data_IF_478021716925
#
_entry.id   IF_478021716925
#
_cell.length_a   1.000
_cell.length_b   1.000
_cell.length_c   1.000
_cell.angle_alpha   90.00
_cell.angle_beta   90.00
_cell.angle_gamma   90.00
#
_symmetry.space_group_name_H-M   'P 1'
#
loop_
_entity.id
_entity.type
_entity.pdbx_description
1 polymer ?
#
# COMPACT_ATOMS: atom_id res chain seq x y z
N UNK A 1 -7.64 48.08 -17.18
CA UNK A 1 -7.72 48.45 -18.81
C UNK A 1 -6.22 48.53 -19.26
N UNK A 2 -6.82 47.60 -20.46
CA UNK A 2 -5.79 47.37 -21.71
C UNK A 2 -4.63 48.54 -21.95
N UNK A 3 -3.35 48.42 -22.78
CA UNK A 3 -2.79 48.46 -23.30
C UNK A 3 -1.51 47.17 -23.75
N UNK A 4 -1.68 46.96 -24.70
CA UNK A 4 -0.59 46.06 -26.12
C UNK A 4 0.57 46.96 -26.21
N UNK A 5 1.84 46.05 -26.19
CA UNK A 5 2.83 46.20 -27.22
C UNK A 5 3.51 45.17 -27.10
N UNK A 6 4.01 44.18 -28.23
CA UNK A 6 4.40 44.47 -29.59
C UNK A 6 4.78 43.29 -30.15
N UNK A 7 4.95 42.93 -31.20
CA UNK A 7 5.22 41.56 -32.50
C UNK A 7 6.49 41.48 -32.66
N UNK A 8 6.88 40.52 -32.63
CA UNK A 8 8.45 40.08 -33.09
C UNK A 8 8.88 40.27 -34.72
N UNK A 9 8.98 40.57 -35.08
CA UNK A 9 10.46 40.31 -36.73
C UNK A 9 11.52 39.86 -36.42
N UNK A 10 11.35 38.77 -37.38
CA UNK A 10 12.12 38.02 -37.62
C UNK A 10 13.44 38.48 -38.95
N UNK A 11 14.39 38.85 -38.37
CA UNK A 11 15.22 39.05 -39.66
C UNK A 11 16.92 38.30 -39.50
N UNK A 12 16.99 37.69 -40.25
CA UNK A 12 18.25 36.94 -40.73
C UNK A 12 19.27 37.75 -40.99
N UNK A 13 20.44 37.32 -40.41
CA UNK A 13 21.46 37.89 -41.47
C UNK A 13 22.60 37.08 -40.98
N UNK A 14 23.92 36.68 -42.01
CA UNK A 14 24.62 35.68 -41.86
C UNK A 14 25.75 36.56 -41.58
N UNK A 15 26.51 36.16 -40.94
CA UNK A 15 27.91 35.77 -41.21
C UNK A 15 29.37 35.45 -40.31
N UNK A 16 29.58 34.44 -40.10
CA UNK A 16 30.77 33.77 -39.49
C UNK A 16 31.34 34.32 -37.89
N UNK A 17 31.79 33.68 -37.33
CA UNK A 17 32.34 33.09 -36.03
C UNK A 17 32.04 31.61 -35.53
N UNK A 18 33.30 31.36 -35.48
CA UNK A 18 34.28 29.81 -34.82
C UNK A 18 33.78 29.91 -33.69
N UNK A 19 32.16 28.85 -32.98
CA UNK A 19 32.35 28.87 -31.99
C UNK A 19 32.06 27.34 -31.89
N UNK A 20 32.89 26.90 -31.01
CA UNK A 20 32.93 24.78 -30.76
C UNK A 20 32.04 24.63 -30.25
N UNK A 21 30.99 23.66 -30.82
CA UNK A 21 29.89 22.58 -30.20
C UNK A 21 30.38 22.26 -29.39
N UNK A 22 30.51 22.47 -27.81
CA UNK A 22 30.70 21.25 -27.06
C UNK A 22 29.17 20.45 -27.18
N UNK A 23 29.30 19.91 -27.44
CA UNK A 23 28.32 18.52 -27.69
C UNK A 23 28.97 17.75 -26.30
N UNK A 24 27.77 18.29 -25.50
CA UNK A 24 27.77 17.00 -23.90
C UNK A 24 26.58 16.03 -24.40
N UNK A 25 27.29 15.34 -24.94
CA UNK A 25 25.78 14.22 -25.29
C UNK A 25 26.26 13.75 -23.42
N UNK A 26 24.79 14.18 -23.09
CA UNK A 26 24.38 13.44 -22.25
C UNK A 26 23.86 12.26 -22.53
N UNK A 27 24.86 11.73 -22.32
CA UNK A 27 24.53 9.72 -22.29
C UNK A 27 23.28 9.50 -21.30
N UNK A 28 21.87 9.65 -21.74
CA UNK A 28 21.02 9.21 -21.29
C UNK A 28 21.16 7.76 -21.74
N UNK A 29 21.72 7.05 -21.11
CA UNK A 29 21.52 5.52 -21.01
C UNK A 29 20.69 5.50 -20.74
N UNK A 30 19.66 4.43 -21.61
CA UNK A 30 18.42 3.97 -21.14
C UNK A 30 18.53 2.63 -20.17
N UNK A 31 17.56 2.08 -18.78
CA UNK A 31 17.81 1.48 -18.00
C UNK A 31 17.97 0.27 -18.46
N UNK A 32 18.55 -0.42 -19.57
CA UNK A 32 19.49 -1.73 -20.29
C UNK A 32 20.78 -2.30 -20.00
N UNK A 33 21.28 -1.36 -18.82
CA UNK A 33 22.46 -1.55 -18.51
C UNK A 33 22.62 -2.18 -16.86
N UNK A 34 21.35 -1.80 -16.64
CA UNK A 34 21.47 -2.78 -15.34
C UNK A 34 20.78 -4.54 -14.83
N UNK A 35 20.02 -4.54 -16.18
CA UNK A 35 18.99 -5.80 -16.30
C UNK A 35 20.37 -7.10 -16.68
N UNK A 36 21.01 -6.37 -17.88
CA UNK A 36 21.71 -7.38 -18.12
C UNK A 36 23.19 -7.88 -17.21
N UNK A 37 23.95 -7.07 -16.33
CA UNK A 37 24.53 -7.28 -14.93
C UNK A 37 23.63 -8.30 -14.12
N UNK A 38 22.15 -8.02 -13.90
CA UNK A 38 21.48 -8.70 -13.02
C UNK A 38 21.34 -10.15 -13.50
N UNK A 39 21.21 -10.36 -14.72
CA UNK A 39 21.06 -11.27 -15.37
C UNK A 39 22.55 -12.24 -15.53
N UNK A 40 23.58 -11.67 -15.62
CA UNK A 40 24.95 -12.31 -15.30
C UNK A 40 24.96 -12.69 -14.10
N UNK A 41 24.80 -12.26 -12.62
CA UNK A 41 24.96 -12.05 -11.17
C UNK A 41 23.94 -13.27 -11.17
N UNK A 42 23.05 -13.41 -11.75
CA UNK A 42 21.78 -14.43 -11.19
C UNK A 42 22.49 -15.75 -12.66
N UNK A 43 22.92 -15.93 -13.33
CA UNK A 43 23.91 -17.26 -13.83
C UNK A 43 25.25 -17.21 -12.97
N UNK A 44 25.87 -16.43 -12.49
CA UNK A 44 27.37 -17.37 -11.42
C UNK A 44 26.44 -16.87 -10.16
N UNK A 45 25.94 -16.87 -9.62
CA UNK A 45 24.62 -17.42 -8.57
C UNK A 45 24.30 -18.66 -8.57
N UNK A 46 23.63 -19.20 -9.64
CA UNK A 46 23.34 -20.51 -10.01
C UNK A 46 24.64 -21.53 -10.46
N UNK A 47 25.71 -20.96 -11.12
CA UNK A 47 26.79 -21.82 -11.08
C UNK A 47 27.54 -22.05 -9.79
N UNK A 48 27.80 -21.31 -8.51
CA UNK A 48 28.09 -21.21 -7.64
C UNK A 48 27.22 -22.09 -6.52
N UNK A 49 26.02 -21.93 -6.61
CA UNK A 49 25.08 -23.03 -5.91
C UNK A 49 25.26 -24.44 -6.75
N UNK A 50 25.68 -24.51 -7.60
CA UNK A 50 26.15 -26.15 -8.66
C UNK A 50 27.10 -26.66 -7.89
N UNK A 51 28.06 -25.78 -7.89
CA UNK A 51 29.78 -25.88 -7.25
C UNK A 51 29.86 -26.45 -5.63
N UNK A 52 29.04 -25.59 -4.79
CA UNK A 52 28.67 -25.74 -3.66
C UNK A 52 28.21 -27.05 -3.08
N UNK A 53 28.95 -27.91 -2.12
CA UNK A 53 28.68 -28.76 -1.34
C UNK A 53 27.89 -28.69 -0.45
N UNK A 54 28.24 -27.30 0.53
CA UNK A 54 27.71 -27.26 1.86
C UNK A 54 26.71 -26.55 1.99
N UNK A 55 25.62 -27.60 2.70
CA UNK A 55 24.24 -27.13 2.81
C UNK A 55 23.77 -25.99 3.09
N UNK A 56 24.98 -25.15 4.16
CA UNK A 56 24.44 -24.13 5.18
C UNK A 56 24.89 -22.83 3.80
N UNK A 57 25.49 -22.46 2.97
CA UNK A 57 26.17 -22.37 2.20
C UNK A 57 24.87 -21.99 1.01
N UNK A 58 24.53 -23.78 0.64
CA UNK A 58 23.42 -23.12 -0.45
C UNK A 58 22.48 -22.74 0.35
N UNK A 59 21.69 -22.84 1.41
CA UNK A 59 20.85 -22.32 2.10
C UNK A 59 20.95 -20.56 1.87
N UNK A 60 22.02 -20.09 2.14
CA UNK A 60 22.48 -18.58 2.60
C UNK A 60 22.69 -18.31 0.87
N UNK A 61 22.70 -18.58 0.20
CA UNK A 61 22.69 -17.93 -1.37
C UNK A 61 21.34 -18.36 -1.70
N UNK A 62 20.70 -19.44 -1.88
CA UNK A 62 19.36 -19.22 -1.94
C UNK A 62 18.40 -18.40 -1.58
N UNK A 63 19.02 -18.05 -0.60
CA UNK A 63 17.77 -16.85 0.21
C UNK A 63 18.61 -15.72 -0.29
N UNK A 64 19.90 -15.17 -0.37
CA UNK A 64 20.23 -14.30 -1.09
C UNK A 64 19.60 -14.03 -2.04
N UNK A 65 20.01 -15.16 -3.12
CA UNK A 65 18.86 -14.51 -4.65
C UNK A 65 17.09 -14.39 -4.11
N UNK A 66 16.90 -15.08 -3.56
CA UNK A 66 15.08 -15.26 -3.20
C UNK A 66 14.88 -13.22 -2.93
N UNK A 67 15.87 -12.96 -2.10
CA UNK A 67 15.71 -11.75 -1.45
C UNK A 67 16.09 -10.55 -2.60
N UNK A 68 17.43 -10.70 -3.29
CA UNK A 68 17.26 -9.89 -4.41
C UNK A 68 16.02 -9.97 -5.81
N UNK A 69 15.78 -11.06 -6.09
CA UNK A 69 14.19 -11.56 -6.94
C UNK A 69 13.05 -11.03 -6.49
N UNK A 70 13.10 -10.74 -4.71
CA UNK A 70 11.91 -10.16 -4.25
C UNK A 70 10.88 -8.71 -5.23
N UNK A 71 9.81 -9.33 -5.50
CA UNK A 71 8.93 -8.61 -6.64
C UNK A 71 9.28 -8.09 -7.86
N UNK A 72 10.24 -9.39 -8.74
CA UNK A 72 10.68 -9.45 -9.77
C UNK A 72 9.93 -10.29 -10.08
N UNK A 73 9.16 -10.07 -11.80
CA UNK A 73 8.67 -11.23 -12.39
C UNK A 73 9.25 -11.01 -13.37
N UNK A 74 8.55 -12.66 -14.11
CA UNK A 74 9.40 -12.77 -15.63
C UNK A 74 10.89 -13.65 -15.62
N UNK A 75 11.20 -13.63 -13.94
CA UNK A 75 12.37 -13.93 -14.48
C UNK A 75 13.15 -15.19 -15.19
N UNK A 76 13.93 -14.91 -16.39
CA UNK A 76 14.45 -15.95 -17.01
C UNK A 76 15.07 -16.94 -15.92
N UNK A 77 15.03 -18.18 -16.02
CA UNK A 77 15.94 -19.28 -15.33
C UNK A 77 17.68 -19.73 -16.10
N UNK A 78 18.50 -18.94 -15.36
CA UNK A 78 20.00 -19.18 -15.92
C UNK A 78 19.84 -20.80 -16.29
N UNK A 79 20.20 -21.24 -17.56
CA UNK A 79 20.46 -22.00 -18.31
C UNK A 79 20.96 -23.34 -17.61
N UNK A 80 22.00 -23.08 -16.55
CA UNK A 80 22.24 -23.95 -15.16
C UNK A 80 20.81 -24.64 -14.20
N UNK A 81 19.99 -23.91 -14.63
CA UNK A 81 18.43 -24.01 -13.37
C UNK A 81 18.03 -24.88 -13.06
N UNK A 82 18.17 -25.51 -14.59
CA UNK A 82 16.83 -26.93 -14.56
C UNK A 82 18.27 -28.25 -13.78
N UNK A 83 18.94 -28.07 -14.13
CA UNK A 83 19.95 -29.22 -13.49
C UNK A 83 20.31 -29.24 -12.00
N UNK A 84 20.69 -27.74 -11.40
CA UNK A 84 20.41 -27.50 -10.21
C UNK A 84 19.72 -27.50 -9.56
N UNK A 85 18.21 -27.10 -9.96
CA UNK A 85 17.14 -27.30 -9.01
C UNK A 85 16.58 -28.02 -9.24
N UNK A 86 16.61 -28.93 -10.02
CA UNK A 86 15.97 -30.61 -9.69
C UNK A 86 17.10 -31.37 -8.68
N UNK A 87 18.12 -30.94 -8.73
CA UNK A 87 19.20 -31.73 -7.19
C UNK A 87 19.06 -30.93 -6.29
N UNK A 88 18.44 -29.49 -5.63
CA UNK A 88 18.26 -29.06 -4.66
C UNK A 88 17.30 -28.97 -3.98
N UNK A 89 15.70 -29.04 -5.18
CA UNK A 89 14.47 -29.69 -4.95
C UNK A 89 14.25 -31.03 -4.32
N UNK A 90 14.93 -31.78 -4.58
CA UNK A 90 15.22 -33.22 -4.26
C UNK A 90 16.09 -33.16 -2.66
N UNK A 91 16.48 -32.78 -2.13
CA UNK A 91 17.13 -32.60 -0.92
C UNK A 91 16.45 -33.14 -0.07
N UNK A 92 17.50 -33.97 0.75
CA UNK A 92 16.85 -34.71 2.03
C UNK A 92 16.77 -33.41 3.37
N UNK A 93 17.67 -32.24 3.17
CA UNK A 93 17.49 -30.91 3.94
C UNK A 93 16.10 -30.44 3.66
N UNK A 94 15.26 -30.42 4.59
CA UNK A 94 14.10 -30.01 4.08
C UNK A 94 13.91 -28.32 3.91
N UNK A 95 14.74 -27.88 4.22
CA UNK A 95 14.58 -25.93 4.09
C UNK A 95 15.25 -25.66 3.07
N UNK A 96 16.73 -26.41 2.35
CA UNK A 96 16.84 -26.17 0.91
C UNK A 96 16.26 -26.48 0.16
N UNK A 97 15.24 -27.68 -0.19
CA UNK A 97 14.49 -28.36 -0.75
C UNK A 97 13.27 -27.19 -1.12
N UNK A 98 12.52 -26.15 0.16
CA UNK A 98 11.16 -25.59 0.21
C UNK A 98 12.45 -24.70 -0.67
N UNK A 99 13.36 -24.01 -0.04
CA UNK A 99 13.89 -23.11 -0.73
C UNK A 99 14.08 -23.00 -1.96
N UNK A 100 14.31 -24.00 -2.28
CA UNK A 100 14.52 -24.26 -4.13
C UNK A 100 13.48 -24.35 -4.81
N UNK A 101 12.38 -24.90 -4.22
CA UNK A 101 11.27 -24.95 -5.00
C UNK A 101 10.72 -23.31 -4.56
N UNK A 102 10.88 -22.73 -4.26
CA UNK A 102 10.64 -21.32 -4.35
C UNK A 102 11.39 -21.04 -4.73
N UNK A 103 12.40 -20.43 -5.19
CA UNK A 103 12.96 -19.89 -6.47
C UNK A 103 12.30 -20.84 -7.85
N UNK A 104 12.33 -21.94 -7.66
CA UNK A 104 11.93 -22.80 -9.23
C UNK A 104 10.83 -22.27 -9.58
N UNK A 105 9.56 -21.33 -8.35
CA UNK A 105 8.28 -20.85 -8.66
C UNK A 105 8.54 -19.94 -9.67
N UNK A 106 9.51 -18.92 -8.93
CA UNK A 106 9.98 -17.33 -9.25
C UNK A 106 10.33 -17.48 -11.18
N UNK A 107 11.01 -18.58 -11.15
CA UNK A 107 11.56 -19.30 -12.93
C UNK A 107 10.38 -19.86 -13.64
N UNK A 108 9.25 -19.77 -12.87
CA UNK A 108 7.95 -20.20 -13.89
C UNK A 108 7.67 -21.88 -13.53
N UNK A 109 8.50 -22.56 -12.43
CA UNK A 109 8.19 -24.35 -12.35
C UNK A 109 6.99 -24.56 -12.23
N UNK A 110 6.04 -25.32 -12.80
CA UNK A 110 5.05 -25.53 -12.50
C UNK A 110 4.41 -26.69 -11.64
N UNK A 111 5.08 -27.51 -11.38
CA UNK A 111 5.59 -28.48 -10.28
C UNK A 111 5.23 -27.74 -8.99
N UNK A 112 6.05 -26.83 -9.38
CA UNK A 112 6.35 -26.12 -7.76
C UNK A 112 5.44 -25.33 -7.06
N UNK A 113 4.36 -24.25 -8.58
CA UNK A 113 3.40 -23.82 -8.33
C UNK A 113 2.14 -24.69 -8.22
N UNK A 114 2.35 -25.80 -8.38
CA UNK A 114 1.30 -26.84 -8.26
C UNK A 114 1.01 -27.21 -6.64
N UNK A 115 2.18 -27.35 -6.62
CA UNK A 115 3.24 -27.98 -4.54
C UNK A 115 2.09 -26.56 -4.01
N UNK A 116 2.57 -25.18 -4.12
CA UNK A 116 2.05 -24.25 -3.45
C UNK A 116 0.44 -23.70 -3.74
N UNK A 117 -0.33 -24.41 -4.65
CA UNK A 117 -1.29 -24.08 -4.42
C UNK A 117 -1.81 -24.96 -3.42
N UNK A 118 -1.44 -26.39 -3.57
CA UNK A 118 -1.44 -27.24 -2.73
C UNK A 118 -1.72 -27.13 -1.22
N UNK A 119 -0.38 -26.12 -1.38
CA UNK A 119 -0.07 -25.84 0.38
C UNK A 119 -1.12 -25.11 0.99
N UNK A 120 -1.06 -24.45 0.26
CA UNK A 120 -2.31 -22.64 0.24
C UNK A 120 -3.39 -23.28 0.76
N UNK A 121 -4.42 -24.65 0.21
CA UNK A 121 -5.21 -25.02 0.67
C UNK A 121 -5.64 -25.93 1.62
N UNK A 122 -4.18 -26.43 2.06
CA UNK A 122 -3.83 -27.48 3.17
C UNK A 122 -3.92 -26.93 4.60
N UNK A 123 -4.81 -26.61 5.33
CA UNK A 123 -5.49 -26.44 6.54
C UNK A 123 -4.10 -27.09 7.58
N UNK A 124 -4.56 -28.36 7.31
CA UNK A 124 -2.66 -28.91 7.74
C UNK A 124 -1.75 -28.48 8.01
N UNK A 125 -1.33 -27.77 6.56
CA UNK A 125 0.10 -26.80 7.19
C UNK A 125 -0.19 -25.59 7.99
N UNK A 126 1.22 -25.05 8.59
CA UNK A 126 0.96 -24.22 9.41
C UNK A 126 0.81 -22.52 8.25
N UNK A 127 0.38 -22.16 9.42
CA UNK A 127 -0.19 -21.24 8.66
C UNK A 127 0.82 -19.60 7.98
N UNK A 128 1.82 -19.89 8.80
CA UNK A 128 3.12 -19.05 7.97
C UNK A 128 3.35 -19.57 6.93
N UNK A 129 3.25 -20.94 6.48
CA UNK A 129 3.48 -21.70 5.68
C UNK A 129 2.71 -21.56 4.14
N UNK A 130 1.57 -21.54 4.68
CA UNK A 130 0.05 -21.02 3.84
C UNK A 130 0.08 -19.45 3.19
N UNK A 131 0.51 -19.27 4.10
CA UNK A 131 0.88 -17.08 3.95
C UNK A 131 2.01 -17.20 3.07
N UNK A 132 3.10 -17.61 2.91
CA UNK A 132 4.09 -17.67 2.36
C UNK A 132 3.68 -18.02 0.97
N UNK A 133 2.93 -19.35 0.46
CA UNK A 133 2.51 -19.66 -0.82
C UNK A 133 1.59 -19.11 -1.20
N UNK A 134 0.76 -18.04 -0.62
CA UNK A 134 0.09 -16.65 -1.18
C UNK A 134 0.48 -16.08 -1.57
N UNK A 135 1.79 -15.11 -0.94
CA UNK A 135 2.58 -14.30 -1.12
C UNK A 135 3.26 -14.26 -2.17
N UNK A 136 4.01 -15.48 -1.97
CA UNK A 136 4.77 -15.64 -3.79
C UNK A 136 3.80 -16.02 -5.00
N UNK A 137 2.42 -16.39 -5.14
CA UNK A 137 2.02 -16.95 -5.97
C UNK A 137 1.10 -15.52 -6.74
N UNK A 138 0.80 -14.85 -5.37
CA UNK A 138 0.38 -13.02 -6.36
C UNK A 138 1.80 -12.61 -6.44
N UNK A 139 2.68 -12.30 -5.98
CA UNK A 139 4.04 -11.79 -6.71
C UNK A 139 3.93 -11.95 -8.14
N UNK A 140 4.02 -13.41 -8.42
CA UNK A 140 4.01 -14.24 -9.35
C UNK A 140 2.71 -14.02 -10.73
N UNK A 141 1.63 -13.33 -10.38
CA UNK A 141 0.58 -12.87 -10.96
C UNK A 141 0.14 -15.08 -11.29
N UNK A 142 0.27 -15.63 -10.79
CA UNK A 142 -0.06 -16.92 -10.89
C UNK A 142 -1.88 -17.14 -11.41
N UNK A 143 -1.94 -17.58 -12.79
CA UNK A 143 -3.07 -17.66 -13.36
C UNK A 143 -3.70 -18.69 -12.62
N UNK A 144 -3.54 -19.59 -12.44
CA UNK A 144 -4.18 -20.64 -11.40
C UNK A 144 -4.17 -20.40 -9.83
N UNK A 145 -4.00 -19.15 -9.57
CA UNK A 145 -4.26 -18.73 -8.11
C UNK A 145 -5.96 -18.03 -8.06
N UNK A 146 -6.70 -18.31 -9.06
CA UNK A 146 -7.78 -17.33 -9.05
C UNK A 146 -8.51 -18.56 -9.04
N UNK A 147 -8.24 -20.02 -8.92
CA UNK A 147 -8.76 -20.81 -8.85
C UNK A 147 -9.41 -21.63 -7.63
N UNK A 148 -8.49 -20.95 -6.93
CA UNK A 148 -8.53 -21.57 -5.08
C UNK A 148 -8.82 -20.67 -4.50
N UNK A 149 -8.65 -19.14 -5.02
CA UNK A 149 -8.85 -18.00 -4.30
C UNK A 149 -10.62 -17.73 -3.61
N UNK A 150 -11.30 -18.07 -4.28
CA UNK A 150 -12.83 -18.28 -3.72
C UNK A 150 -12.95 -19.43 -2.64
N UNK A 151 -12.20 -20.24 -2.43
CA UNK A 151 -12.09 -21.12 -1.36
C UNK A 151 -11.54 -20.37 -0.02
N UNK A 152 -10.37 -19.29 -0.28
CA UNK A 152 -9.69 -18.96 0.63
C UNK A 152 -10.16 -17.75 1.22
N UNK A 153 -11.74 -17.55 0.78
CA UNK A 153 -12.61 -16.69 1.33
C UNK A 153 -13.21 -17.01 2.79
N UNK A 154 -13.83 -18.43 2.55
CA UNK A 154 -14.46 -19.42 3.57
C UNK A 154 -13.17 -19.47 4.72
N UNK A 155 -11.48 -19.04 4.80
CA UNK A 155 -10.82 -19.92 5.58
C UNK A 155 -10.21 -18.98 6.35
N UNK A 156 -11.01 -18.28 7.71
CA UNK A 156 -10.50 -17.67 8.92
C UNK A 156 -9.54 -17.27 9.05
N UNK A 157 -8.16 -17.96 9.09
CA UNK A 157 -6.65 -17.53 8.86
C UNK A 157 -6.37 -16.52 7.81
N UNK A 158 -6.82 -17.06 6.48
CA UNK A 158 -6.60 -16.55 5.41
C UNK A 158 -7.43 -15.21 4.38
N UNK A 159 -8.80 -15.02 5.46
CA UNK A 159 -9.89 -14.63 4.43
C UNK A 159 -9.58 -12.79 4.07
N UNK A 160 -8.74 -12.28 5.18
CA UNK A 160 -8.41 -10.95 4.99
C UNK A 160 -7.45 -10.85 3.83
N UNK A 161 -6.22 -11.51 3.56
CA UNK A 161 -5.66 -11.61 2.58
C UNK A 161 -5.97 -12.14 1.38
N UNK A 162 -7.33 -13.33 1.23
CA UNK A 162 -7.68 -13.74 -0.04
C UNK A 162 -8.70 -12.37 -0.62
N UNK A 163 -9.05 -11.94 0.97
CA UNK A 163 -9.79 -10.69 0.11
C UNK A 163 -9.04 -9.68 -0.74
N UNK A 164 -8.01 -9.06 -0.12
CA UNK A 164 -6.60 -8.51 -0.73
C UNK A 164 -6.21 -8.71 -2.26
N UNK A 165 -5.94 -9.79 -1.99
CA UNK A 165 -5.75 -10.54 -3.26
C UNK A 165 -6.76 -10.96 -4.76
N UNK A 166 -8.04 -10.55 -4.64
CA UNK A 166 -8.72 -10.08 -5.60
C UNK A 166 -8.59 -8.94 -5.99
N UNK A 167 -8.28 -7.74 -5.70
CA UNK A 167 -7.95 -6.55 -5.93
C UNK A 167 -6.29 -6.86 -6.46
N UNK A 168 -5.34 -7.50 -5.83
CA UNK A 168 -4.17 -7.56 -6.82
C UNK A 168 -4.16 -8.01 -7.68
N UNK A 169 -5.01 -9.44 -8.41
CA UNK A 169 -5.33 -9.96 -9.67
C UNK A 169 -6.18 -9.20 -10.53
N UNK A 170 -6.81 -7.82 -10.19
CA UNK A 170 -7.63 -7.63 -11.00
C UNK A 170 -8.81 -8.41 -11.31
N UNK A 171 -9.47 -9.49 -11.27
CA UNK A 171 -10.49 -10.57 -11.18
C UNK A 171 -11.82 -10.04 -11.52
N UNK A 172 -11.90 -10.22 -12.46
CA UNK A 172 -13.57 -9.59 -13.38
C UNK A 172 -14.85 -9.49 -12.17
N UNK A 173 -14.97 -10.84 -11.31
CA UNK A 173 -15.80 -10.79 -10.58
C UNK A 173 -15.73 -10.12 -9.47
N UNK A 174 -14.51 -9.61 -9.06
CA UNK A 174 -14.23 -8.98 -7.48
C UNK A 174 -15.08 -8.46 -6.41
N UNK A 175 -15.87 -7.66 -7.67
CA UNK A 175 -17.30 -6.57 -6.89
C UNK A 175 -17.75 -7.92 -6.26
N UNK A 176 -18.90 -8.73 -7.14
CA UNK A 176 -20.15 -9.07 -7.34
C UNK A 176 -19.19 -10.53 -5.95
N UNK A 177 -18.19 -10.94 -6.01
CA UNK A 177 -17.91 -11.70 -5.20
C UNK A 177 -17.61 -11.27 -3.71
N UNK A 178 -17.35 -10.26 -3.62
CA UNK A 178 -16.56 -9.46 -2.60
C UNK A 178 -18.06 -9.29 -1.66
N UNK A 179 -18.68 -8.17 -2.56
CA UNK A 179 -19.93 -7.47 -2.21
C UNK A 179 -21.49 -8.35 -1.76
N UNK A 180 -21.19 -9.83 -2.35
CA UNK A 180 -21.78 -10.80 -1.98
C UNK A 180 -21.83 -11.41 -0.85
N UNK A 181 -20.53 -11.64 0.26
CA UNK A 181 -20.49 -11.60 1.23
C UNK A 181 -20.31 -10.60 2.27
N UNK A 182 -20.32 -9.47 1.69
CA UNK A 182 -19.99 -8.29 2.85
C UNK A 182 -21.28 -8.63 3.98
N UNK A 183 -22.15 -8.79 3.85
CA UNK A 183 -23.17 -8.34 4.77
C UNK A 183 -22.77 -9.89 6.20
N UNK A 184 -22.34 -10.83 5.53
CA UNK A 184 -21.95 -12.21 6.49
C UNK A 184 -20.91 -12.18 7.28
N UNK A 185 -20.00 -11.06 6.36
CA UNK A 185 -18.63 -11.03 7.40
C UNK A 185 -18.73 -10.18 8.50
N UNK A 186 -17.24 -10.86 9.63
CA UNK A 186 -16.83 -9.60 10.63
C UNK A 186 -16.68 -8.08 9.87
N UNK A 187 -16.54 -7.40 11.27
CA UNK A 187 -15.94 -5.94 10.60
C UNK A 187 -14.84 -5.87 9.96
N UNK A 188 -13.86 -6.34 10.28
CA UNK A 188 -12.16 -6.54 9.77
C UNK A 188 -12.13 -6.68 8.17
N UNK A 189 -12.85 -7.88 8.12
CA UNK A 189 -13.61 -8.64 6.76
C UNK A 189 -14.14 -7.15 5.34
N UNK A 190 -15.13 -7.28 6.23
CA UNK A 190 -15.52 -5.61 5.65
C UNK A 190 -15.31 -4.74 5.45
N UNK A 191 -14.15 -4.46 6.34
CA UNK A 191 -13.49 -2.88 5.70
C UNK A 191 -11.77 -3.61 4.98
N UNK A 192 -11.27 -5.03 4.90
CA UNK A 192 -10.79 -4.95 3.76
C UNK A 192 -11.55 -5.22 2.46
N UNK A 193 -12.31 -5.55 2.42
CA UNK A 193 -13.60 -5.61 1.25
C UNK A 193 -13.72 -3.77 0.77
N UNK A 194 -13.90 -3.36 1.61
CA UNK A 194 -14.09 -1.58 1.35
C UNK A 194 -12.88 -1.36 0.95
N UNK A 195 -11.73 -1.40 1.48
CA UNK A 195 -10.19 -1.18 1.07
C UNK A 195 -9.83 -1.54 -0.78
N UNK A 196 -10.27 -2.86 -0.65
CA UNK A 196 -10.07 -3.56 -1.86
C UNK A 196 -10.72 -2.98 -3.17
N UNK A 197 -12.21 -2.40 -2.85
CA UNK A 197 -12.97 -2.24 -4.07
C UNK A 197 -12.57 -0.91 -4.13
N UNK A 198 -12.08 -0.27 -3.41
CA UNK A 198 -11.68 0.85 -3.73
C UNK A 198 -10.46 1.18 -4.57
N UNK A 199 -9.69 0.62 -4.74
CA UNK A 199 -8.60 0.66 -5.67
C UNK A 199 -8.25 0.54 -6.89
N UNK A 200 -9.65 -0.03 -7.40
CA UNK A 200 -10.01 0.03 -8.88
C UNK A 200 -11.31 0.74 -9.71
N UNK A 201 -11.26 1.32 -11.02
CA UNK A 201 -12.79 1.94 -11.38
C UNK A 201 -13.58 1.14 -10.77
N UNK A 202 -13.80 -0.11 -11.78
CA UNK A 202 -15.13 -0.86 -12.12
C UNK A 202 -15.49 -1.33 -10.67
N UNK A 203 -14.73 -1.81 -9.77
CA UNK A 203 -14.93 -2.08 -8.25
C UNK A 203 -15.45 -1.00 -7.47
N UNK A 204 -14.45 0.20 -7.62
CA UNK A 204 -15.08 1.36 -6.98
C UNK A 204 -16.72 1.87 -7.51
N UNK A 205 -16.79 1.92 -8.89
CA UNK A 205 -18.32 1.87 -9.20
C UNK A 205 -19.11 1.30 -8.36
N UNK A 206 -18.93 -0.56 -8.42
CA UNK A 206 -19.93 -0.90 -8.03
C UNK A 206 -20.11 -0.91 -6.06
N UNK A 207 -19.07 -0.76 -5.40
CA UNK A 207 -19.28 0.16 -4.08
C UNK A 207 -19.71 1.11 -4.03
N UNK A 208 -19.83 2.19 -4.72
CA UNK A 208 -20.48 3.56 -4.94
C UNK A 208 -22.04 3.13 -5.04
N UNK A 209 -22.30 2.03 -6.07
CA UNK A 209 -23.71 1.34 -6.15
C UNK A 209 -24.03 0.68 -4.66
N UNK A 210 -23.47 0.08 -4.10
CA UNK A 210 -23.64 -0.39 -2.69
C UNK A 210 -23.85 0.16 -1.93
N UNK A 211 -23.31 1.16 -2.18
CA UNK A 211 -23.81 2.61 -1.11
C UNK A 211 -25.03 2.94 -1.15
N UNK A 212 -25.21 3.58 -2.93
CA UNK A 212 -26.36 4.00 -2.89
C UNK A 212 -27.70 3.14 -2.86
N UNK A 213 -26.91 1.61 -2.85
CA UNK A 213 -28.57 0.89 -2.49
C UNK A 213 -28.30 0.76 -0.90
N UNK A 214 -27.72 1.15 -0.20
CA UNK A 214 -27.45 1.02 1.65
C UNK A 214 -27.06 -0.81 1.79
N UNK A 215 -26.49 -0.94 1.03
CA UNK A 215 -25.84 -2.24 1.49
C UNK A 215 -24.74 -2.29 1.82
N UNK A 216 -24.03 -1.38 1.83
CA UNK A 216 -23.00 -0.83 2.34
C UNK A 216 -23.22 0.85 3.26
N UNK A 217 -22.86 0.85 4.38
CA UNK A 217 -23.11 2.16 5.09
C UNK A 217 -22.07 3.19 4.92
N UNK A 218 -22.06 4.26 5.03
CA UNK A 218 -21.91 5.53 5.00
C UNK A 218 -20.52 4.98 5.86
N UNK A 219 -21.39 4.83 7.15
CA UNK A 219 -19.95 5.16 8.21
C UNK A 219 -19.34 3.73 7.94
N UNK A 220 -18.73 2.47 7.47
CA UNK A 220 -17.81 1.78 6.67
C UNK A 220 -17.19 2.36 5.69
N UNK A 221 -17.42 3.59 5.28
CA UNK A 221 -16.51 4.33 4.61
C UNK A 221 -15.57 5.10 5.25
N UNK A 222 -14.14 4.66 5.61
CA UNK A 222 -12.76 5.28 6.08
C UNK A 222 -12.81 6.80 5.52
N UNK A 223 -12.13 7.51 5.97
CA UNK A 223 -12.21 9.13 5.31
C UNK A 223 -10.92 8.68 4.12
N UNK A 224 -9.90 7.52 4.27
CA UNK A 224 -9.11 7.26 3.40
C UNK A 224 -9.63 6.86 2.07
N UNK A 225 -10.53 6.06 2.59
CA UNK A 225 -11.09 4.66 1.40
C UNK A 225 -11.91 5.59 0.29
N UNK A 226 -12.83 6.75 1.09
CA UNK A 226 -13.66 8.23 0.13
C UNK A 226 -12.34 8.86 -0.38
N UNK A 227 -11.46 8.97 -0.16
CA UNK A 227 -10.55 9.94 -1.17
C UNK A 227 -9.99 9.42 -1.99
N UNK A 228 -9.52 7.98 -1.41
CA UNK A 228 -9.22 6.87 -2.77
C UNK A 228 -10.28 7.22 -3.86
N UNK A 229 -11.65 6.81 -3.41
CA UNK A 229 -13.05 7.04 -4.69
C UNK A 229 -13.17 8.17 -5.35
N UNK A 230 -12.93 9.12 -4.10
CA UNK A 230 -12.70 10.33 -5.15
C UNK A 230 -12.09 10.94 -6.39
N UNK A 231 -10.52 10.00 -6.08
CA UNK A 231 -9.98 9.92 -7.36
C UNK A 231 -10.42 9.09 -7.72
N UNK A 232 -10.54 7.72 -7.84
CA UNK A 232 -11.08 6.93 -9.12
C UNK A 232 -12.45 7.53 -9.39
N UNK A 233 -13.48 7.78 -9.39
CA UNK A 233 -14.52 7.97 -9.52
C UNK A 233 -15.34 9.51 -9.96
N UNK A 234 -14.10 10.75 -9.29
CA UNK A 234 -14.07 12.15 -9.50
C UNK A 234 -15.94 12.88 -9.19
N UNK A 235 -16.35 13.26 -10.07
CA UNK A 235 -17.98 13.95 -9.98
C UNK A 235 -18.66 12.99 -9.64
N UNK A 236 -18.53 11.64 -10.21
CA UNK A 236 -19.93 10.61 -9.70
C UNK A 236 -19.50 10.44 -8.16
N UNK A 237 -18.77 10.14 -7.80
CA UNK A 237 -18.62 10.19 -6.09
C UNK A 237 -19.03 11.78 -5.07
N UNK A 238 -18.17 12.94 -6.00
CA UNK A 238 -18.61 14.09 -4.76
C UNK A 238 -19.78 14.32 -4.95
N UNK A 239 -20.85 13.67 -6.23
CA UNK A 239 -22.30 14.01 -6.20
C UNK A 239 -22.94 13.09 -5.20
N UNK A 240 -22.86 11.96 -4.84
CA UNK A 240 -23.57 11.61 -3.55
C UNK A 240 -22.49 11.75 -2.40
N UNK A 241 -21.32 11.60 -1.93
CA UNK A 241 -20.81 11.12 -1.34
C UNK A 241 -20.36 12.92 -0.26
N UNK A 242 -20.44 14.13 -1.05
CA UNK A 242 -19.97 15.61 -0.82
C UNK A 242 -18.97 15.52 -0.96
N UNK A 243 -18.07 16.94 -1.16
CA UNK A 243 -16.71 17.24 -1.56
C UNK A 243 -16.42 16.73 0.25
N UNK A 244 -15.33 16.00 0.00
CA UNK A 244 -14.32 15.53 1.47
C UNK A 244 -13.44 16.35 1.70
N UNK A 245 -12.53 16.90 -0.10
CA UNK A 245 -11.56 18.03 0.37
C UNK A 245 -12.10 19.63 0.07
N UNK A 246 -13.05 19.75 0.78
CA UNK A 246 -13.71 21.41 0.67
C UNK A 246 -13.45 21.46 2.22
N UNK A 247 -12.25 21.75 2.56
CA UNK A 247 -11.90 22.52 3.60
C UNK A 247 -11.25 23.26 2.75
N UNK A 248 -12.04 24.73 3.43
CA UNK A 248 -11.63 26.00 3.51
C UNK A 248 -10.36 26.55 3.41
N UNK A 249 -9.98 27.11 2.43
CA UNK A 249 -8.28 27.71 2.74
C UNK A 249 -8.05 28.63 4.13
N UNK A 250 -9.34 29.11 4.01
CA UNK A 250 -9.50 29.53 5.46
C UNK A 250 -9.48 28.68 6.90
N UNK A 251 -8.45 27.94 7.91
CA UNK A 251 -8.83 26.92 8.76
C UNK A 251 -9.08 27.56 10.16
N UNK A 252 -9.22 29.10 9.92
CA UNK A 252 -8.75 29.88 11.33
C UNK A 252 -10.61 29.57 12.04
N UNK A 253 -11.53 29.24 11.61
CA UNK A 253 -12.73 29.22 11.88
C UNK A 253 -12.84 27.97 12.84
N UNK A 254 -12.01 26.92 12.68
CA UNK A 254 -11.83 25.35 12.61
C UNK A 254 -10.97 25.38 14.37
N UNK A 255 -10.38 25.65 14.01
CA UNK A 255 -8.87 25.91 14.64
C UNK A 255 -9.75 26.83 16.08
N UNK A 256 -10.56 27.86 15.82
CA UNK A 256 -11.24 28.51 16.87
C UNK A 256 -12.50 27.84 17.68
N UNK A 257 -12.96 27.20 16.88
CA UNK A 257 -14.12 26.13 17.06
C UNK A 257 -13.60 24.98 18.19
N UNK A 258 -12.64 24.65 17.37
CA UNK A 258 -12.41 23.54 18.39
C UNK A 258 -11.31 23.65 19.73
N UNK A 259 -10.70 24.92 20.14
CA UNK A 259 -10.72 25.79 21.12
C UNK A 259 -11.41 25.72 22.08
N UNK A 260 -12.31 26.22 21.46
CA UNK A 260 -13.49 26.34 22.27
C UNK A 260 -14.40 25.65 22.96
N UNK A 261 -14.06 24.09 22.01
CA UNK A 261 -14.66 23.20 22.37
C UNK A 261 -13.86 22.29 23.94
N UNK A 262 -12.61 22.52 23.50
CA UNK A 262 -11.51 21.18 24.30
C UNK A 262 -11.11 22.42 25.24
N UNK A 263 -12.16 22.81 26.10
CA UNK A 263 -11.76 23.90 27.20
C UNK A 263 -10.86 22.59 28.87
N UNK A 264 -10.52 23.05 29.66
CA UNK A 264 -10.01 22.24 30.99
C UNK A 264 -11.08 21.56 31.90
N UNK A 265 -12.06 22.41 31.89
CA UNK A 265 -13.54 21.71 32.11
C UNK A 265 -14.07 20.64 31.49
N UNK A 266 -14.15 20.78 30.17
CA UNK A 266 -14.74 19.52 29.55
C UNK A 266 -13.81 18.72 29.56
N UNK A 267 -12.26 18.74 29.29
CA UNK A 267 -10.90 17.92 29.34
C UNK A 267 -11.53 17.26 30.53
N UNK A 268 -11.42 17.74 31.61
CA UNK A 268 -11.80 16.88 33.08
C UNK A 268 -12.92 15.88 33.38
N UNK A 269 -13.62 16.54 32.20
CA UNK A 269 -15.21 15.63 32.46
C UNK A 269 -15.00 14.21 31.92
N UNK A 270 -13.93 14.33 30.54
CA UNK A 270 -13.97 13.41 29.07
C UNK A 270 -13.89 12.09 29.65
N UNK A 271 -13.53 10.82 28.87
CA UNK A 271 -14.00 9.50 29.27
C UNK A 271 -12.60 9.26 27.87
N UNK A 272 -11.71 8.67 28.69
CA UNK A 272 -10.83 8.42 27.94
C UNK A 272 -11.05 7.00 27.11
N UNK A 273 -12.21 6.10 28.12
CA UNK A 273 -12.45 4.67 27.68
C UNK A 273 -13.00 4.83 25.98
N UNK A 274 -14.04 5.69 25.85
CA UNK A 274 -14.81 6.06 24.55
C UNK A 274 -13.75 6.78 23.84
N UNK A 275 -12.49 7.47 23.80
CA UNK A 275 -12.01 8.07 23.65
C UNK A 275 -10.65 7.36 22.62
N UNK A 276 -10.46 6.48 23.44
CA UNK A 276 -9.59 4.85 22.91
C UNK A 276 -10.41 4.69 21.36
N UNK A 277 -11.90 4.09 21.75
CA UNK A 277 -12.22 3.51 20.82
C UNK A 277 -12.27 4.49 19.27
N UNK A 278 -12.59 5.51 19.66
CA UNK A 278 -12.60 6.71 18.71
C UNK A 278 -11.41 6.86 18.23
N UNK A 279 -10.09 7.00 18.45
CA UNK A 279 -8.59 6.61 18.11
C UNK A 279 -8.49 5.66 17.53
N UNK A 280 -8.89 4.19 17.82
CA UNK A 280 -8.87 3.13 17.19
C UNK A 280 -9.38 3.42 15.53
N UNK A 281 -10.75 3.90 15.04
CA UNK A 281 -11.16 3.91 14.63
C UNK A 281 -10.81 5.17 13.62
N UNK A 282 -10.59 6.06 13.64
CA UNK A 282 -10.12 7.50 13.02
C UNK A 282 -8.40 7.54 13.05
N UNK A 283 -7.80 6.99 13.82
CA UNK A 283 -6.08 7.55 13.96
C UNK A 283 -5.46 5.99 14.16
N UNK A 284 -6.21 5.28 14.58
CA UNK A 284 -5.38 3.28 14.65
C UNK A 284 -5.01 3.21 13.40
N UNK A 285 -5.29 3.15 12.25
CA UNK A 285 -5.35 2.48 11.37
C UNK A 285 -3.88 2.55 10.67
N UNK A 286 -3.64 4.44 11.17
CA UNK A 286 -1.73 4.79 10.29
C UNK A 286 -0.96 5.27 11.51
N UNK A 287 -1.48 5.15 12.99
CA UNK A 287 -0.73 5.99 14.08
C UNK A 287 -0.45 4.37 14.58
N UNK A 288 0.60 4.58 15.50
CA UNK A 288 0.90 3.89 16.83
C UNK A 288 0.87 4.48 18.14
N UNK A 289 0.05 4.01 18.84
CA UNK A 289 0.10 4.61 20.35
C UNK A 289 0.17 3.40 21.10
N UNK A 290 1.05 3.48 22.16
CA UNK A 290 1.06 2.18 23.66
C UNK A 290 1.69 1.63 22.99
N UNK A 291 2.33 1.57 21.64
CA UNK A 291 2.56 -0.27 20.84
C UNK A 291 1.30 -0.57 20.22
N UNK A 292 0.28 -0.42 19.97
CA UNK A 292 -1.02 -0.32 19.48
C UNK A 292 -1.16 0.12 17.70
N UNK A 293 -1.72 -0.31 17.00
CA UNK A 293 -2.13 0.63 15.93
C UNK A 293 -1.15 0.59 14.84
N UNK A 294 -1.08 1.33 13.81
CA UNK A 294 -0.53 1.30 12.46
C UNK A 294 0.80 2.01 12.13
N UNK A 295 1.85 1.37 11.39
CA UNK A 295 2.95 2.46 11.20
C UNK A 295 2.88 3.02 9.63
N UNK A 296 1.90 3.91 9.72
CA UNK A 296 2.08 4.77 8.54
C UNK A 296 2.36 6.30 8.73
N UNK A 297 1.94 6.41 9.89
CA UNK A 297 2.19 7.81 10.34
C UNK A 297 3.30 7.65 11.27
N UNK A 298 3.97 8.76 12.25
CA UNK A 298 4.35 8.43 12.96
C UNK A 298 4.05 7.73 14.43
N UNK A 299 4.36 7.08 15.57
CA UNK A 299 4.34 7.00 16.79
C UNK A 299 4.17 8.04 17.37
N UNK A 300 2.67 8.14 17.89
CA UNK A 300 2.05 9.12 18.61
C UNK A 300 2.58 8.99 20.22
N UNK A 301 2.99 7.90 20.77
CA UNK A 301 3.48 7.46 21.67
C UNK A 301 4.09 8.83 22.89
N UNK A 302 5.09 9.13 21.85
CA UNK A 302 6.34 9.77 21.88
C UNK A 302 6.12 11.15 21.85
N UNK A 303 5.25 11.57 21.14
CA UNK A 303 4.90 13.00 20.52
C UNK A 303 4.59 14.19 21.74
N UNK A 304 4.60 15.36 20.73
CA UNK A 304 4.13 16.66 21.77
C UNK A 304 2.57 16.67 22.03
N UNK A 305 2.02 15.74 22.47
CA UNK A 305 0.80 15.23 22.82
C UNK A 305 -0.03 16.56 24.25
N UNK A 306 1.07 16.57 25.02
CA UNK A 306 0.61 17.19 26.22
C UNK A 306 0.44 18.98 25.46
N UNK A 307 0.49 19.18 24.56
CA UNK A 307 0.22 20.80 24.19
C UNK A 307 -1.09 20.20 23.05
N UNK A 308 -1.85 20.86 23.41
CA UNK A 308 -3.54 20.92 22.91
C UNK A 308 -3.48 21.77 21.29
N UNK A 309 -1.90 22.66 20.94
CA UNK A 309 -2.59 23.36 20.07
C UNK A 309 -1.40 22.65 19.32
N UNK A 310 -0.30 21.71 19.02
CA UNK A 310 0.35 20.46 18.73
C UNK A 310 -0.66 19.92 18.19
N UNK A 311 -1.56 19.16 18.98
CA UNK A 311 -2.36 18.06 18.69
C UNK A 311 -3.56 18.65 17.26
N UNK A 312 -4.00 19.60 17.45
CA UNK A 312 -4.94 20.60 16.63
C UNK A 312 -4.09 20.94 15.10
N UNK A 313 -3.04 21.57 15.30
CA UNK A 313 -1.98 21.87 13.96
C UNK A 313 -1.93 20.36 13.33
N UNK A 314 -1.49 19.43 14.08
CA UNK A 314 -1.36 18.27 12.60
C UNK A 314 -2.88 17.51 12.43
N UNK A 315 -3.93 17.75 13.30
CA UNK A 315 -5.24 17.18 13.00
C UNK A 315 -6.16 17.75 11.94
N UNK A 316 -5.75 19.56 11.91
CA UNK A 316 -6.96 20.30 11.17
C UNK A 316 -5.43 20.58 9.83
N UNK A 317 -4.49 20.95 9.79
CA UNK A 317 -3.90 20.97 9.16
C UNK A 317 -2.56 19.97 9.19
N UNK A 318 -2.75 18.69 8.84
CA UNK A 318 -1.66 17.91 8.15
C UNK A 318 -0.91 18.01 7.16
N UNK A 319 -0.80 18.99 6.42
CA UNK A 319 -0.38 19.10 5.10
C UNK A 319 0.37 20.66 5.25
N UNK A 320 0.38 21.53 6.43
CA UNK A 320 1.19 22.97 6.84
C UNK A 320 2.84 22.53 6.57
N UNK A 321 3.17 21.34 7.08
CA UNK A 321 4.68 20.60 7.21
C UNK A 321 4.65 19.48 6.98
N UNK A 322 5.15 18.60 5.93
CA UNK A 322 5.19 17.11 5.42
C UNK A 322 6.25 16.84 5.15
N UNK A 323 7.07 16.15 6.54
CA UNK A 323 7.98 15.58 5.94
C UNK A 323 8.12 14.59 5.02
N UNK A 324 9.22 14.69 3.76
CA UNK A 324 9.25 13.65 2.11
C UNK A 324 8.81 12.16 3.03
N UNK A 325 8.90 11.72 4.28
CA UNK A 325 8.49 10.21 4.79
C UNK A 325 6.89 9.75 4.21
N UNK A 326 6.19 11.10 4.32
CA UNK A 326 5.00 11.18 4.89
C UNK A 326 4.08 11.62 3.88
N UNK A 327 4.13 12.27 2.56
CA UNK A 327 4.17 12.52 1.90
C UNK A 327 3.35 11.70 0.72
N UNK A 328 1.85 12.01 0.30
CA UNK A 328 0.89 10.98 -0.15
C UNK A 328 1.74 10.92 -1.61
N UNK A 329 1.75 9.50 -1.55
CA UNK A 329 2.91 9.01 -3.44
C UNK A 329 0.88 7.67 -3.50
N UNK A 330 0.77 8.40 -4.90
CA UNK A 330 -0.62 7.72 -5.97
C UNK A 330 0.30 6.69 -7.35
N UNK A 331 0.05 5.66 -6.93
CA UNK A 331 0.55 4.84 -8.13
C UNK A 331 -0.25 4.34 -8.84
N UNK A 332 -0.10 4.44 -10.19
CA UNK A 332 -1.09 3.68 -10.88
C UNK A 332 -0.59 2.83 -11.80
N UNK A 333 -0.74 1.57 -11.43
CA UNK A 333 -0.54 0.02 -11.90
C UNK A 333 -0.74 0.36 -13.47
N UNK A 334 -0.40 -0.85 -14.40
CA UNK A 334 -0.86 -1.11 -15.91
C UNK A 334 -2.00 -2.05 -15.69
N UNK A 335 -2.19 -2.59 -14.57
CA UNK A 335 -3.03 -3.27 -14.29
C UNK A 335 -4.39 -2.60 -13.99
N UNK A 336 -4.33 -1.49 -13.75
CA UNK A 336 -5.64 -0.68 -13.62
C UNK A 336 -5.98 -0.44 -12.19
N UNK A 337 -4.99 -0.71 -11.44
CA UNK A 337 -5.25 -0.61 -10.00
C UNK A 337 -4.20 0.52 -9.59
N UNK A 338 -4.97 1.47 -9.01
CA UNK A 338 -4.45 3.18 -8.09
C UNK A 338 -4.67 2.33 -7.00
N UNK A 339 -3.11 2.70 -6.46
CA UNK A 339 -2.64 2.59 -5.05
C UNK A 339 -2.00 4.12 -4.20
N UNK A 340 -2.52 4.08 -3.09
CA UNK A 340 -2.72 5.62 -2.54
C UNK A 340 -1.83 5.01 -1.06
N UNK A 341 -0.37 5.87 -0.38
CA UNK A 341 0.35 5.37 0.10
C UNK A 341 1.32 6.30 0.66
N UNK A 342 2.63 6.49 1.36
CA UNK A 342 3.90 6.24 1.58
C UNK A 342 4.52 5.31 0.90
N UNK A 343 5.63 5.84 0.44
CA UNK A 343 7.32 4.66 -0.15
C UNK A 343 7.88 4.71 1.24
N UNK A 344 8.19 3.37 1.93
CA UNK A 344 9.24 3.32 2.91
C UNK A 344 10.49 3.11 2.44
N UNK A 345 10.71 1.96 1.16
CA UNK A 345 11.42 1.68 0.81
C UNK A 345 11.45 1.70 -0.78
N UNK A 346 12.70 2.61 -1.96
CA UNK A 346 12.84 2.08 -2.87
C UNK A 346 14.35 1.88 -3.63
N UNK A 347 14.24 1.20 -4.09
CA UNK A 347 15.77 1.06 -5.06
C UNK A 347 15.74 1.17 -6.63
N UNK A 348 16.40 0.55 -7.42
CA UNK A 348 16.41 0.62 -8.66
C UNK A 348 15.42 -0.29 -9.63
N UNK A 349 14.70 -0.93 -8.67
CA UNK A 349 13.49 -2.05 -10.04
C UNK A 349 12.55 -2.12 -8.99
N UNK A 350 12.51 -1.62 -7.55
CA UNK A 350 11.02 -1.86 -7.14
C UNK A 350 10.92 -0.46 -5.74
N UNK A 351 9.90 -0.12 -5.75
CA UNK A 351 9.69 -0.21 -4.09
C UNK A 351 8.68 -0.72 -3.14
N UNK A 352 8.75 0.36 -1.96
CA UNK A 352 7.53 -0.72 -1.05
C UNK A 352 6.48 0.34 -0.55
N UNK A 353 5.54 0.44 -1.15
CA UNK A 353 4.60 1.32 -0.82
C UNK A 353 4.03 0.57 0.78
N UNK A 354 3.43 1.61 1.76
CA UNK A 354 3.04 1.32 2.40
C UNK A 354 1.36 2.21 2.73
N UNK A 355 0.39 1.43 2.37
CA UNK A 355 -0.83 1.67 1.92
C UNK A 355 -1.57 1.11 3.76
N UNK A 356 -3.19 1.86 3.65
CA UNK A 356 -4.01 1.87 5.34
C UNK A 356 -4.16 -0.02 4.22
N UNK A 357 -3.61 -0.87 5.88
CA UNK A 357 -4.21 -1.85 5.91
C UNK A 357 -2.76 -2.85 5.32
N UNK A 358 -2.02 -2.38 4.31
CA UNK A 358 -1.16 -3.30 3.26
C UNK A 358 0.03 -2.62 2.93
N UNK A 359 1.06 -3.30 2.83
CA UNK A 359 2.65 -3.45 2.81
C UNK A 359 2.64 -3.83 1.31
N UNK A 360 2.79 -3.43 0.32
CA UNK A 360 3.22 -4.16 -1.24
C UNK A 360 4.78 -3.20 -1.66
N UNK A 361 5.05 -4.59 -1.98
CA UNK A 361 6.62 -4.50 -2.80
C UNK A 361 5.88 -4.52 -4.27
N UNK A 362 6.32 -3.34 -5.02
CA UNK A 362 6.21 -2.94 -6.28
C UNK A 362 7.29 -3.21 -7.32
N UNK A 363 7.08 -3.65 -8.04
CA UNK A 363 8.01 -3.28 -9.72
C UNK A 363 7.83 -1.93 -9.98
N UNK A 364 8.83 -1.34 -10.18
CA UNK A 364 8.92 -0.46 -11.14
C UNK A 364 8.12 -0.26 -12.85
N UNK A 365 8.81 -1.60 -13.16
CA UNK A 365 7.71 -2.26 -14.76
C UNK A 365 6.56 -2.08 -14.09
N UNK A 366 5.92 -2.26 -13.17
CA UNK A 366 4.14 -2.35 -13.39
C UNK A 366 3.18 -1.05 -13.15
N UNK A 367 3.98 0.14 -13.02
CA UNK A 367 4.12 1.38 -12.33
C UNK A 367 3.74 2.01 -13.98
N UNK A 368 2.24 2.49 -14.39
CA UNK A 368 1.81 3.08 -15.06
C UNK A 368 2.59 4.81 -15.10
N UNK A 369 2.19 5.16 -13.71
CA UNK A 369 2.54 6.84 -13.82
C UNK A 369 1.96 6.70 -11.80
N UNK A 370 3.41 7.81 -11.35
CA UNK A 370 3.09 8.14 -10.25
C UNK A 370 3.36 9.63 -9.77
N UNK A 371 2.72 9.95 -9.07
CA UNK A 371 1.96 11.20 -8.43
C UNK A 371 2.51 11.16 -6.95
N UNK A 372 3.29 11.87 -6.87
CA UNK A 372 3.89 12.58 -5.34
C UNK A 372 3.27 13.62 -4.69
N UNK A 373 2.51 13.96 -4.30
CA UNK A 373 1.72 14.88 -3.22
C UNK A 373 2.38 15.56 -2.23
N UNK A 374 2.36 16.76 -2.40
CA UNK A 374 2.94 18.13 -0.98
C UNK A 374 1.39 17.96 0.08
N UNK A 375 0.89 16.89 -0.02
CA UNK A 375 -0.44 16.75 0.74
C UNK A 375 -0.57 15.37 1.65
N UNK A 376 -0.27 15.66 3.02
CA UNK A 376 -0.44 15.08 3.85
C UNK A 376 -0.86 13.38 3.29
N UNK A 377 -0.66 12.23 3.69
CA UNK A 377 -1.20 10.81 3.84
C UNK A 377 -2.41 11.03 4.45
N UNK A 378 -2.04 12.11 5.68
CA UNK A 378 -3.17 11.82 6.86
C UNK A 378 -4.27 12.55 6.40
N UNK A 379 -5.35 12.44 6.33
CA UNK A 379 -6.99 12.97 6.24
C UNK A 379 -7.32 14.44 6.77
N UNK A 380 -7.50 15.39 5.96
CA UNK A 380 -8.12 16.75 6.74
C UNK A 380 -9.42 16.38 7.35
N UNK A 381 -10.06 16.93 8.13
CA UNK A 381 -11.71 16.53 8.08
C UNK A 381 -11.98 15.73 9.04
N UNK A 382 -10.88 14.93 9.72
CA UNK A 382 -10.77 14.01 10.36
C UNK A 382 -12.04 13.80 11.57
N UNK A 383 -11.85 15.40 12.09
CA UNK A 383 -13.06 16.04 13.36
C UNK A 383 -14.01 15.97 13.34
N UNK A 384 -14.53 16.87 11.75
CA UNK A 384 -15.87 16.82 11.34
C UNK A 384 -17.11 16.07 11.16
N UNK A 385 -16.31 14.54 11.04
CA UNK A 385 -17.34 13.41 10.83
C UNK A 385 -17.79 12.96 12.19
N UNK A 386 -16.79 13.70 13.38
CA UNK A 386 -17.51 13.20 15.23
C UNK A 386 -18.06 14.36 15.72
N UNK A 387 -19.25 13.86 16.84
CA UNK A 387 -20.05 15.13 17.82
C UNK A 387 -18.86 15.77 18.60
N UNK A 388 -18.87 16.61 18.93
CA UNK A 388 -17.93 17.42 19.65
C UNK A 388 -17.94 16.70 21.22
N UNK A 389 -18.71 15.70 21.93
CA UNK A 389 -18.64 15.20 22.79
C UNK A 389 -17.16 13.71 22.29
N UNK A 390 -17.37 13.26 21.39
CA UNK A 390 -16.43 12.35 20.90
C UNK A 390 -15.29 12.88 20.45
N UNK A 391 -15.15 14.14 20.08
CA UNK A 391 -14.14 15.12 20.00
C UNK A 391 -13.15 15.18 21.21
N UNK A 392 -13.85 15.76 22.10
CA UNK A 392 -13.24 15.88 23.73
C UNK A 392 -12.75 14.56 24.25
N UNK A 393 -13.50 13.52 24.46
CA UNK A 393 -12.92 12.23 23.89
C UNK A 393 -11.98 11.57 23.59
N UNK A 394 -11.74 11.60 21.91
CA UNK A 394 -10.40 11.53 21.36
C UNK A 394 -9.44 12.45 21.94
N UNK A 395 -9.53 13.94 22.08
CA UNK A 395 -8.58 14.17 22.58
C UNK A 395 -8.20 14.20 23.66
N UNK A 396 -8.91 14.31 24.68
CA UNK A 396 -8.60 13.28 26.27
C UNK A 396 -7.46 12.34 25.64
N UNK A 397 -7.99 11.26 25.40
CA UNK A 397 -7.33 10.19 25.22
C UNK A 397 -5.71 10.34 24.90
N UNK A 398 -6.05 10.84 23.28
CA UNK A 398 -4.57 11.76 23.07
C UNK A 398 -3.71 12.04 23.85
N UNK A 399 -4.23 12.88 24.76
CA UNK A 399 -3.48 13.41 25.92
C UNK A 399 -2.82 12.83 27.01
N UNK A 400 -3.20 11.13 27.33
CA UNK A 400 -2.90 10.39 28.30
C UNK A 400 -1.63 9.93 28.45
N UNK A 401 -1.09 9.80 29.50
CA UNK A 401 0.37 9.01 30.15
C UNK A 401 0.70 7.78 29.70
N UNK A 402 -0.58 6.84 29.95
CA UNK A 402 -0.42 5.65 29.68
C UNK A 402 -1.83 4.99 29.07
N UNK A 403 -1.69 3.57 28.37
CA UNK A 403 -2.52 2.74 28.08
C UNK A 403 -3.57 2.62 28.56
N UNK A 404 -5.23 2.89 28.17
CA UNK A 404 -6.06 2.88 28.83
C UNK A 404 -7.13 2.10 28.35
N UNK A 405 -7.70 0.68 28.92
CA UNK A 405 -8.07 -0.36 28.26
C UNK A 405 -8.93 -0.75 27.59
N UNK A 406 -8.64 -1.52 26.00
CA UNK A 406 -9.98 -1.48 25.13
C UNK A 406 -11.45 -1.47 25.63
N UNK A 407 -12.38 -1.04 24.57
CA UNK A 407 -13.62 -1.96 24.45
C UNK A 407 -13.91 -3.37 24.57
N UNK A 408 -14.67 -4.25 25.46
CA UNK A 408 -14.43 -5.45 25.87
C UNK A 408 -15.76 -5.64 24.64
#
# INVERSE_FOLDING_TARGET
>A
MLKNYFKPSVRWVRKGQVLGIVIITISLFPPFVNALEEAESLVLLVQTLDQTDDTSAQIALIKGVLSGLEGHRDVQPPPAWKAVGDRLMKSRNQRLSRLAKQLAQIFGDEAANQESLVRLQNRSVELSERQAALRTLLAQRNSQLKTVLGSLLDDPDLQIEAIRAYGTLALEDSAKVLLGRYASLDDSARQAIVETLATQRDTAEALLFALNRKLVSRKAIPSYVARSLQSLLGEAFTAEYGDIGALSKDKSELFARYRSLLTSDEMDHADAYSGRTIYDQVCGACHLMYGEGGLIGPDLTGSNRADLEYILLNILDPSDDVPDNYKMVTLTLKNGRVLTGTVTEEDGARLTLNAVGQKEVISKNDILSRDVSDISMMPEGLLMTLKDREVINLIHYLRTEKQVEAAQ
#
